data_IF_539695066524
#
_entry.id   IF_539695066524
#
_cell.length_a   1.000
_cell.length_b   1.000
_cell.length_c   1.000
_cell.angle_alpha   90.00
_cell.angle_beta   90.00
_cell.angle_gamma   90.00
#
_symmetry.space_group_name_H-M   'P 1'
#
loop_
_entity.id
_entity.type
_entity.pdbx_description
1 polymer ?
#
# COMPACT_ATOMS: atom_id res chain seq x y z
N UNK A 1 -33.58 2.52 31.35
CA UNK A 1 -32.36 2.10 31.31
C UNK A 1 -32.53 1.75 29.49
N UNK A 2 -31.42 2.86 28.79
CA UNK A 2 -31.05 2.46 27.41
C UNK A 2 -29.55 2.52 27.26
N UNK A 3 -29.28 1.02 27.14
CA UNK A 3 -28.22 0.94 27.03
C UNK A 3 -27.87 1.37 25.75
N UNK A 4 -26.72 2.18 25.25
CA UNK A 4 -26.10 2.20 23.74
C UNK A 4 -25.77 0.94 23.28
N UNK A 5 -25.93 1.28 21.91
CA UNK A 5 -25.18 -0.29 21.21
C UNK A 5 -23.70 0.10 21.28
N UNK A 6 -23.46 -1.35 21.37
CA UNK A 6 -22.30 -1.96 21.93
C UNK A 6 -21.12 -1.48 20.44
N UNK A 7 -20.36 -0.90 20.86
CA UNK A 7 -19.28 -0.44 19.70
C UNK A 7 -18.77 -2.07 19.25
N UNK A 8 -18.60 -1.71 17.76
CA UNK A 8 -18.60 -3.02 17.30
C UNK A 8 -16.56 -2.80 16.79
N UNK A 9 -16.16 -4.40 17.44
CA UNK A 9 -15.38 -4.48 17.34
C UNK A 9 -14.81 -4.67 16.01
N UNK A 10 -13.05 -3.96 15.67
CA UNK A 10 -12.49 -3.54 14.55
C UNK A 10 -12.59 -5.70 14.40
N UNK A 11 -12.47 -6.46 14.69
CA UNK A 11 -12.47 -7.90 14.96
C UNK A 11 -13.78 -8.65 14.76
N UNK A 12 -15.03 -8.35 13.85
CA UNK A 12 -16.07 -8.88 13.45
C UNK A 12 -15.96 -9.62 12.20
N UNK A 13 -16.21 -11.12 12.40
CA UNK A 13 -15.84 -11.63 11.25
C UNK A 13 -16.87 -11.78 9.71
N UNK A 14 -18.17 -11.02 9.90
CA UNK A 14 -19.01 -10.61 9.20
C UNK A 14 -19.03 -9.56 8.24
N UNK A 15 -17.47 -8.74 8.47
CA UNK A 15 -17.01 -7.37 7.72
C UNK A 15 -16.28 -8.22 6.13
N UNK A 16 -17.49 -8.24 5.22
CA UNK A 16 -17.07 -8.35 3.83
C UNK A 16 -15.38 -7.56 3.75
N UNK A 17 -14.39 -7.60 3.53
CA UNK A 17 -13.23 -7.14 3.24
C UNK A 17 -14.01 -5.77 1.74
N UNK A 18 -13.94 -4.76 1.72
CA UNK A 18 -14.96 -3.86 1.00
C UNK A 18 -13.86 -3.67 -0.01
N UNK A 19 -12.66 -4.34 0.32
CA UNK A 19 -11.33 -3.49 -1.06
C UNK A 19 -10.69 -4.70 -1.60
N UNK A 20 -11.30 -5.60 -2.62
CA UNK A 20 -11.24 -6.67 -3.49
C UNK A 20 -11.88 -7.67 -3.09
N UNK A 21 -13.70 -7.90 -2.91
CA UNK A 21 -13.95 -9.16 -2.67
C UNK A 21 -14.55 -9.80 -3.84
N UNK A 22 -13.58 -9.65 -4.95
CA UNK A 22 -13.77 -9.77 -6.00
C UNK A 22 -12.94 -11.02 -6.35
N UNK A 23 -12.22 -12.35 -6.98
CA UNK A 23 -10.79 -12.89 -7.34
C UNK A 23 -10.69 -12.91 -8.46
N UNK A 24 -11.80 -12.26 -9.12
CA UNK A 24 -11.38 -11.90 -10.92
C UNK A 24 -11.01 -10.71 -10.90
N UNK A 25 -11.39 -9.80 -10.20
CA UNK A 25 -10.65 -8.20 -10.25
C UNK A 25 -9.39 -8.39 -10.05
N UNK A 26 -8.81 -9.12 -8.57
CA UNK A 26 -7.68 -9.79 -8.11
C UNK A 26 -6.98 -10.20 -9.79
N UNK A 27 -7.26 -11.16 -10.03
CA UNK A 27 -6.41 -11.87 -10.85
C UNK A 27 -6.27 -10.86 -12.21
N UNK A 28 -7.10 -9.58 -12.73
CA UNK A 28 -6.84 -8.87 -13.61
C UNK A 28 -6.08 -8.02 -13.51
N UNK A 29 -6.23 -7.47 -11.72
CA UNK A 29 -5.39 -6.48 -11.49
C UNK A 29 -3.52 -7.53 -11.54
N UNK A 30 -3.35 -8.19 -11.29
CA UNK A 30 -1.99 -8.95 -11.41
C UNK A 30 -1.57 -9.22 -12.63
N UNK A 31 -2.53 -9.21 -13.68
CA UNK A 31 -1.89 -9.14 -14.65
C UNK A 31 -1.21 -7.77 -15.71
N UNK A 32 -1.65 -6.59 -14.79
CA UNK A 32 -0.92 -5.41 -15.04
C UNK A 32 0.74 -5.18 -15.25
N UNK A 33 1.16 -4.50 -15.82
CA UNK A 33 2.41 -4.41 -15.36
C UNK A 33 2.75 -3.52 -14.16
N UNK A 34 3.94 -3.93 -13.68
CA UNK A 34 4.32 -3.04 -12.68
C UNK A 34 4.39 -1.77 -12.40
N UNK A 35 4.79 -1.30 -13.44
CA UNK A 35 4.58 0.23 -13.25
C UNK A 35 3.02 0.68 -13.48
N UNK A 36 2.13 0.15 -13.99
CA UNK A 36 1.05 0.08 -13.93
C UNK A 36 0.39 0.13 -12.60
N UNK A 37 0.67 -1.25 -11.94
CA UNK A 37 0.48 -1.33 -10.49
C UNK A 37 1.01 -0.20 -9.64
N UNK A 38 1.92 0.14 -9.46
CA UNK A 38 2.90 1.39 -9.01
C UNK A 38 2.16 2.85 -8.72
N UNK A 39 1.36 3.09 -10.48
CA UNK A 39 1.15 4.36 -10.45
C UNK A 39 -0.13 3.89 -9.56
N UNK A 40 -1.04 3.45 -9.91
CA UNK A 40 -2.54 2.69 -9.18
C UNK A 40 -2.01 3.01 -7.72
N UNK A 41 -0.90 1.95 -6.74
CA UNK A 41 -1.32 2.24 -5.53
C UNK A 41 -0.71 3.60 -5.01
N UNK A 42 -0.08 4.21 -5.91
CA UNK A 42 0.25 5.88 -5.14
C UNK A 42 -1.27 6.73 -5.01
N UNK A 43 -1.81 6.10 -6.63
CA UNK A 43 -3.20 7.22 -6.18
C UNK A 43 -3.91 6.45 -5.26
N UNK A 44 -4.37 5.59 -5.13
CA UNK A 44 -4.94 4.40 -3.96
C UNK A 44 -4.42 5.24 -2.50
N UNK A 45 -3.44 6.02 -2.44
CA UNK A 45 -2.70 6.50 -1.14
C UNK A 45 -3.12 7.35 -1.21
N UNK A 46 -2.98 8.59 -2.29
CA UNK A 46 -3.64 9.82 -2.01
C UNK A 46 -5.08 9.84 -2.37
N UNK A 47 -5.96 9.35 -2.69
CA UNK A 47 -7.23 9.24 -2.52
C UNK A 47 -7.56 8.65 -0.81
N UNK A 48 -6.60 7.78 -0.16
CA UNK A 48 -7.28 7.09 0.96
C UNK A 48 -5.98 8.36 1.91
N UNK A 49 -5.54 9.06 1.74
CA UNK A 49 -5.27 10.25 2.15
C UNK A 49 -6.38 11.50 2.78
N UNK A 50 -7.04 11.69 1.64
CA UNK A 50 -8.21 12.48 1.73
C UNK A 50 -9.38 11.56 2.51
N UNK A 51 -9.30 10.60 2.19
CA UNK A 51 -10.94 9.81 2.93
C UNK A 51 -10.44 10.02 4.52
N UNK A 52 -8.97 9.89 5.18
CA UNK A 52 -8.76 9.88 6.36
C UNK A 52 -9.35 11.28 7.24
N UNK A 53 -8.30 12.32 5.94
CA UNK A 53 -8.50 13.60 6.38
C UNK A 53 -10.61 13.78 7.00
N UNK A 54 -11.00 13.28 6.14
CA UNK A 54 -12.57 13.79 5.79
C UNK A 54 -12.90 12.93 7.01
N UNK A 55 -12.56 11.54 7.05
CA UNK A 55 -12.89 10.52 8.22
C UNK A 55 -12.46 11.17 9.47
N UNK A 56 -11.44 11.90 10.37
CA UNK A 56 -10.93 12.60 10.82
C UNK A 56 -12.17 13.93 11.04
N UNK A 57 -12.18 14.74 10.30
CA UNK A 57 -13.08 15.65 10.86
C UNK A 57 -14.48 15.46 10.78
N UNK A 58 -15.06 14.07 10.32
CA UNK A 58 -16.32 13.71 10.77
C UNK A 58 -16.16 13.24 12.52
N UNK A 59 -15.11 12.28 12.42
CA UNK A 59 -15.13 11.68 14.17
C UNK A 59 -14.84 12.97 15.23
N UNK A 60 -14.40 14.48 14.69
CA UNK A 60 -14.47 15.52 15.45
C UNK A 60 -15.40 16.62 15.46
N UNK A 61 -16.38 16.33 14.31
CA UNK A 61 -17.64 16.86 14.35
C UNK A 61 -18.68 16.29 13.50
N UNK A 62 -19.41 14.97 13.92
CA UNK A 62 -20.46 14.14 13.19
C UNK A 62 -21.81 15.31 12.41
N UNK A 63 -21.56 16.58 12.18
CA UNK A 63 -22.23 17.06 11.10
C UNK A 63 -21.34 17.09 10.15
N UNK A 64 -20.62 16.85 9.73
CA UNK A 64 -19.59 16.18 8.62
C UNK A 64 -20.05 15.22 8.20
N UNK A 65 -20.04 15.09 6.51
CA UNK A 65 -20.08 13.50 6.27
C UNK A 65 -19.08 12.91 6.21
N UNK A 66 -19.46 11.66 6.80
CA UNK A 66 -18.37 10.33 6.56
C UNK A 66 -17.90 10.13 5.21
N UNK A 67 -16.81 9.46 5.21
CA UNK A 67 -15.81 9.55 3.59
C UNK A 67 -16.72 7.70 3.50
N UNK A 68 -16.24 7.56 2.36
CA UNK A 68 -16.20 6.27 2.04
C UNK A 68 -15.11 5.03 2.39
N UNK A 69 -15.42 4.23 2.42
CA UNK A 69 -14.07 3.14 2.98
C UNK A 69 -12.50 3.29 2.32
N UNK A 70 -11.88 2.80 2.82
CA UNK A 70 -10.46 2.88 2.63
C UNK A 70 -9.80 1.90 1.35
N UNK A 71 -9.60 2.48 0.55
CA UNK A 71 -8.89 1.37 -0.97
C UNK A 71 -7.96 0.36 0.43
N UNK A 72 -8.06 -1.17 -0.26
CA UNK A 72 -6.75 -1.64 -0.09
C UNK A 72 -5.42 -1.64 -1.71
N UNK A 73 -4.27 -1.49 -1.23
CA UNK A 73 -3.30 -1.60 -2.00
C UNK A 73 -3.18 -2.89 -3.17
N UNK A 74 -2.66 -2.72 -4.05
CA UNK A 74 -2.57 -4.14 -4.67
C UNK A 74 -1.19 -4.48 -4.62
N UNK A 75 -0.69 -5.69 -4.53
CA UNK A 75 0.31 -6.26 -4.29
C UNK A 75 1.03 -6.25 -5.48
N UNK A 76 2.24 -6.08 -5.07
CA UNK A 76 3.29 -6.10 -6.05
C UNK A 76 4.67 -7.23 -5.46
N UNK A 77 4.71 -8.08 -6.29
CA UNK A 77 5.49 -9.48 -6.40
C UNK A 77 7.07 -8.86 -5.79
N UNK A 78 7.35 -9.42 -5.08
CA UNK A 78 9.03 -8.97 -4.41
C UNK A 78 9.96 -9.20 -5.41
N UNK A 79 9.88 -10.03 -6.95
CA UNK A 79 11.04 -10.14 -7.54
C UNK A 79 10.60 -8.77 -8.78
N UNK A 80 9.53 -8.27 -9.19
CA UNK A 80 9.52 -7.20 -10.16
C UNK A 80 9.98 -5.82 -9.03
N UNK A 81 9.65 -6.06 -7.58
CA UNK A 81 10.76 -4.79 -6.70
C UNK A 81 12.30 -5.06 -6.80
N UNK A 82 12.32 -6.27 -6.38
CA UNK A 82 13.89 -6.83 -6.95
C UNK A 82 14.68 -6.26 -8.32
N UNK A 83 13.60 -6.68 -9.77
CA UNK A 83 13.80 -6.02 -11.05
C UNK A 83 14.08 -4.41 -10.94
N UNK A 84 13.15 -3.97 -10.42
CA UNK A 84 12.96 -2.05 -10.37
C UNK A 84 14.21 -1.52 -9.71
N UNK A 85 14.95 -2.04 -8.13
CA UNK A 85 15.77 -1.84 -7.64
C UNK A 85 17.11 -1.89 -8.23
N UNK A 86 17.18 -3.30 -8.98
CA UNK A 86 18.39 -3.84 -9.41
C UNK A 86 19.19 -2.56 -11.24
N UNK A 87 17.76 -2.47 -11.48
CA UNK A 87 17.87 -1.62 -12.63
C UNK A 87 17.50 -0.40 -12.72
N UNK A 88 18.86 0.33 -12.77
CA UNK A 88 19.14 1.94 -12.43
C UNK A 88 17.47 2.47 -13.21
N UNK A 89 17.54 1.92 -14.55
CA UNK A 89 16.95 3.13 -15.71
C UNK A 89 15.33 2.93 -14.62
N UNK A 90 14.97 1.86 -14.89
CA UNK A 90 13.18 1.44 -13.96
C UNK A 90 13.22 2.10 -12.73
N UNK A 91 13.75 2.02 -11.98
CA UNK A 91 14.38 2.90 -10.95
C UNK A 91 13.97 4.22 -10.56
N UNK A 92 14.78 5.05 -11.82
CA UNK A 92 14.17 6.66 -12.10
C UNK A 92 13.23 6.84 -12.60
N UNK A 93 12.55 6.05 -13.30
CA UNK A 93 11.40 6.29 -13.95
C UNK A 93 10.40 6.32 -12.83
N UNK A 94 10.61 5.15 -12.38
CA UNK A 94 9.27 4.56 -11.38
C UNK A 94 9.69 5.38 -9.85
N UNK A 95 10.21 5.69 -9.07
CA UNK A 95 11.01 6.44 -8.09
C UNK A 95 9.66 7.43 -7.82
N UNK A 96 8.70 7.97 -8.57
CA UNK A 96 7.71 9.00 -8.35
C UNK A 96 6.62 8.28 -7.95
N UNK A 97 6.28 7.08 -8.42
CA UNK A 97 5.18 6.52 -7.26
C UNK A 97 5.56 5.80 -5.94
N UNK A 98 6.80 5.56 -6.22
CA UNK A 98 7.03 4.80 -4.22
C UNK A 98 7.11 5.70 -3.45
N UNK A 99 6.81 4.94 -2.38
CA UNK A 99 6.21 5.75 -1.23
C UNK A 99 7.48 5.73 -0.28
N UNK A 100 7.39 6.43 0.73
CA UNK A 100 8.68 6.39 1.85
C UNK A 100 9.01 4.84 2.73
N UNK A 101 7.82 4.08 2.74
CA UNK A 101 7.86 2.52 3.17
C UNK A 101 8.85 2.12 2.43
N UNK A 102 8.44 2.11 0.95
CA UNK A 102 9.22 1.73 0.09
C UNK A 102 10.59 2.09 -0.54
N UNK A 103 10.24 3.11 -0.04
CA UNK A 103 12.23 3.69 -0.23
C UNK A 103 13.08 2.96 0.72
N UNK A 104 12.71 3.52 1.76
CA UNK A 104 13.29 2.74 2.83
C UNK A 104 14.10 1.12 2.93
N UNK A 105 12.83 0.39 2.01
CA UNK A 105 12.77 -0.96 2.03
C UNK A 105 14.29 -1.29 0.89
N UNK A 106 14.00 -0.20 -0.12
CA UNK A 106 14.95 -0.21 -1.24
C UNK A 106 16.54 -0.03 -0.74
N UNK A 107 16.85 0.69 0.33
CA UNK A 107 17.93 1.20 1.02
C UNK A 107 18.54 0.17 1.65
N UNK A 108 17.50 -0.60 2.69
CA UNK A 108 18.06 -1.40 3.44
C UNK A 108 18.66 -2.45 2.70
N UNK A 109 17.83 -3.30 1.78
CA UNK A 109 18.31 -3.87 0.58
C UNK A 109 19.59 -3.95 0.18
N UNK A 110 20.10 -2.52 -0.11
CA UNK A 110 21.21 -2.29 -1.05
C UNK A 110 21.86 -2.30 -0.03
N UNK A 111 22.22 -1.97 1.30
CA UNK A 111 22.54 -1.76 2.39
C UNK A 111 23.55 -3.37 2.89
N UNK A 112 21.92 -4.19 2.77
CA UNK A 112 22.31 -5.61 2.83
C UNK A 112 23.27 -6.68 2.07
N UNK A 113 22.89 -5.85 0.74
CA UNK A 113 23.56 -6.39 -0.80
C UNK A 113 25.05 -6.11 -0.40
N UNK A 114 25.66 -4.65 -0.23
CA UNK A 114 26.80 -4.13 -0.07
C UNK A 114 27.53 -4.97 0.86
N UNK A 115 27.33 -5.20 2.30
CA UNK A 115 28.09 -5.96 3.18
C UNK A 115 28.09 -7.08 2.91
N UNK A 116 26.75 -7.97 2.19
CA UNK A 116 27.78 -9.70 1.84
C UNK A 116 28.52 -9.18 0.70
N UNK A 117 28.48 -8.22 -0.10
CA UNK A 117 29.68 -8.23 -1.40
C UNK A 117 30.96 -8.25 -0.79
N UNK A 118 31.11 -7.02 0.33
CA UNK A 118 32.04 -7.02 1.26
C UNK A 118 32.80 -8.30 2.17
N UNK A 119 31.83 -8.76 2.15
CA UNK A 119 32.54 -10.53 3.24
C UNK A 119 32.95 -11.52 1.93
N UNK A 120 32.11 -11.58 0.88
CA UNK A 120 32.68 -12.45 0.26
C UNK A 120 34.02 -12.20 -0.71
N UNK A 121 34.57 -10.91 -0.47
CA UNK A 121 35.56 -10.07 -1.10
C UNK A 121 36.79 -10.08 -0.24
N UNK A 122 36.32 -10.65 0.94
CA UNK A 122 37.76 -10.79 2.01
C UNK A 122 38.19 -12.28 2.61
N UNK A 123 37.34 -12.90 1.86
CA UNK A 123 37.63 -14.54 1.77
C UNK A 123 37.70 -15.03 0.13
#
# INVERSE_FOLDING_TARGET
MQLLPKTVSISAGDRARVTHANDKVIKELTKLDVDTRLELNHNIMKANGERRKKNLAHAQNSSKPASSPMASLITIATSDLEMIRKNPTCFDTLKWFFTNPLFLWFEQKNKRDKERESREAED
#
